data_IF_794306900910
#
_entry.id   IF_794306900910
#
_cell.length_a   1.000
_cell.length_b   1.000
_cell.length_c   1.000
_cell.angle_alpha   90.00
_cell.angle_beta   90.00
_cell.angle_gamma   90.00
#
_symmetry.space_group_name_H-M   'P 1'
#
loop_
_entity.id
_entity.type
_entity.pdbx_description
1 polymer ?
#
# COMPACT_ATOMS: atom_id res chain seq x y z
N UNK A 1 0.55 -7.25 20.57
CA UNK A 1 0.21 -7.86 19.26
C UNK A 1 -0.55 -9.27 19.14
N UNK A 2 -1.97 -9.34 18.51
CA UNK A 2 -2.75 -10.83 18.55
C UNK A 2 -1.96 -11.80 17.74
N UNK A 3 -1.70 -12.60 18.11
CA UNK A 3 -1.06 -14.18 16.88
C UNK A 3 -2.01 -14.86 17.01
N UNK A 4 -2.35 -14.44 15.75
CA UNK A 4 -3.27 -15.40 14.70
C UNK A 4 -2.88 -16.93 14.11
N UNK A 5 -3.73 -18.14 14.44
CA UNK A 5 -3.30 -19.24 14.32
C UNK A 5 -4.20 -19.97 12.73
N UNK A 6 -3.33 -19.82 11.59
CA UNK A 6 -3.94 -20.66 10.39
C UNK A 6 -3.77 -21.68 9.88
N UNK A 7 -4.40 -23.02 10.52
CA UNK A 7 -4.37 -24.02 10.24
C UNK A 7 -3.23 -24.74 11.08
N UNK A 8 -1.72 -25.00 10.75
CA UNK A 8 -0.12 -25.37 11.66
C UNK A 8 0.83 -23.91 11.74
N UNK A 9 0.10 -23.14 10.93
CA UNK A 9 1.22 -21.40 11.05
C UNK A 9 0.34 -20.82 11.96
N UNK A 10 1.44 -20.00 12.82
CA UNK A 10 1.30 -18.63 13.25
C UNK A 10 1.15 -17.30 12.36
N UNK A 11 0.51 -16.65 12.51
CA UNK A 11 0.55 -15.27 11.69
C UNK A 11 0.59 -14.09 13.14
N UNK A 12 1.89 -13.60 13.20
CA UNK A 12 1.82 -12.13 13.95
C UNK A 12 2.72 -10.98 13.16
N UNK A 13 1.67 -10.39 13.50
CA UNK A 13 1.19 -8.58 13.28
C UNK A 13 3.15 -8.35 13.39
N UNK A 14 3.44 -8.22 12.85
CA UNK A 14 4.62 -7.19 12.41
C UNK A 14 4.49 -5.35 12.48
N UNK A 15 4.37 -4.76 11.88
CA UNK A 15 3.65 -3.40 11.67
C UNK A 15 2.53 -3.25 10.89
N UNK A 16 1.88 -1.83 11.49
CA UNK A 16 0.73 -1.09 10.79
C UNK A 16 1.56 -0.50 9.78
N UNK A 17 1.02 -0.88 8.52
CA UNK A 17 0.95 0.00 6.69
C UNK A 17 0.13 -0.25 5.99
N UNK A 18 -0.06 0.80 5.26
CA UNK A 18 -1.10 1.63 4.61
C UNK A 18 -0.33 1.71 3.13
N UNK A 19 -1.27 1.45 1.68
CA UNK A 19 -1.09 2.12 0.99
C UNK A 19 -2.24 3.54 0.46
N UNK A 20 -1.45 4.11 -0.04
CA UNK A 20 -2.00 5.71 -0.19
C UNK A 20 -2.75 5.82 -1.74
N UNK A 21 -3.25 6.37 -2.33
CA UNK A 21 -3.51 7.18 -3.69
C UNK A 21 -2.23 8.05 -3.99
N UNK A 22 -1.35 8.38 -4.79
CA UNK A 22 -0.93 9.22 -5.30
C UNK A 22 -0.66 9.65 -6.83
N UNK A 23 0.03 11.01 -7.10
CA UNK A 23 0.09 11.60 -8.13
C UNK A 23 0.84 12.55 -8.43
N UNK A 24 1.87 12.77 -9.44
CA UNK A 24 2.61 13.77 -9.08
C UNK A 24 1.78 15.01 -9.37
N UNK A 25 2.30 16.42 -8.79
CA UNK A 25 1.61 17.70 -9.27
C UNK A 25 1.15 18.14 -10.74
N UNK A 26 2.14 17.79 -11.51
CA UNK A 26 2.20 17.57 -12.94
C UNK A 26 0.94 16.67 -13.76
N UNK A 27 0.68 15.75 -12.95
CA UNK A 27 -0.27 14.69 -13.55
C UNK A 27 -1.48 15.57 -13.31
N UNK A 28 -2.01 15.96 -12.32
CA UNK A 28 -3.06 16.75 -11.32
C UNK A 28 -3.35 17.94 -12.22
N UNK A 29 -2.12 18.87 -12.26
CA UNK A 29 -2.79 19.83 -13.28
C UNK A 29 -3.52 19.78 -14.30
N UNK A 30 -3.07 18.70 -15.12
CA UNK A 30 -3.25 18.64 -16.22
C UNK A 30 -4.55 17.99 -16.28
N UNK A 31 -4.98 17.12 -15.25
CA UNK A 31 -5.99 16.14 -15.41
C UNK A 31 -7.27 16.35 -14.42
N UNK A 32 -6.87 17.47 -13.18
CA UNK A 32 -7.84 17.52 -12.21
C UNK A 32 -7.18 16.71 -11.05
N UNK A 33 -7.87 17.01 -10.07
CA UNK A 33 -7.61 16.46 -9.01
C UNK A 33 -8.94 15.91 -8.45
N UNK A 34 -9.17 14.32 -8.35
CA UNK A 34 -10.52 13.49 -7.67
C UNK A 34 -10.81 14.30 -6.37
N UNK A 35 -11.87 14.61 -6.23
CA UNK A 35 -12.41 14.78 -4.63
C UNK A 35 -13.75 13.64 -4.55
N UNK A 36 -13.78 12.71 -5.36
CA UNK A 36 -14.39 11.44 -4.70
C UNK A 36 -14.49 10.05 -5.82
N UNK A 37 -14.53 8.93 -5.17
CA UNK A 37 -14.04 8.59 -5.34
C UNK A 37 -14.39 7.92 -7.33
N UNK A 38 -15.83 7.93 -7.50
CA UNK A 38 -16.40 8.25 -8.69
C UNK A 38 -15.34 8.82 -9.69
N UNK A 39 -14.69 10.15 -9.09
CA UNK A 39 -13.54 10.44 -9.96
C UNK A 39 -12.79 9.74 -10.87
N UNK A 40 -12.20 8.66 -9.79
CA UNK A 40 -10.75 7.89 -10.40
C UNK A 40 -11.40 7.04 -11.88
N UNK A 41 -12.89 6.77 -12.32
CA UNK A 41 -13.48 6.40 -13.49
C UNK A 41 -12.50 7.19 -14.39
N UNK A 42 -12.58 8.25 -14.11
CA UNK A 42 -11.89 9.73 -15.61
C UNK A 42 -10.66 9.66 -15.04
N UNK A 43 -9.68 9.11 -14.80
CA UNK A 43 -8.07 9.07 -14.52
C UNK A 43 -7.49 8.03 -15.32
N UNK A 44 -6.17 8.35 -15.29
CA UNK A 44 -5.07 7.09 -15.76
C UNK A 44 -4.92 6.57 -14.60
N UNK A 45 -5.05 5.13 -14.19
CA UNK A 45 -4.95 4.63 -13.26
C UNK A 45 -3.70 3.65 -13.24
N UNK A 46 -2.51 3.89 -12.64
CA UNK A 46 -1.65 3.13 -12.65
C UNK A 46 -1.51 1.60 -11.58
N UNK A 47 -1.73 0.44 -12.25
CA UNK A 47 -1.85 -0.95 -11.66
C UNK A 47 -1.03 -1.67 -11.57
N UNK A 48 -0.58 -1.77 -10.09
CA UNK A 48 0.54 -2.94 -9.49
C UNK A 48 -0.18 -4.48 -9.53
N UNK A 49 -0.05 -5.14 -10.29
CA UNK A 49 -0.44 -6.52 -10.36
C UNK A 49 0.43 -7.07 -9.22
N UNK A 50 -0.63 -7.68 -8.48
CA UNK A 50 0.13 -8.40 -7.24
C UNK A 50 -0.04 -10.16 -7.48
N UNK A 51 0.58 -10.83 -6.76
CA UNK A 51 0.08 -12.35 -6.73
C UNK A 51 -1.68 -12.04 -6.07
N UNK A 52 -2.26 -13.08 -6.70
CA UNK A 52 -3.30 -13.34 -6.21
C UNK A 52 -4.44 -12.19 -6.32
N UNK A 53 -4.22 -11.14 -6.35
CA UNK A 53 -5.42 -10.39 -6.45
C UNK A 53 -6.12 -10.24 -8.37
N UNK A 54 -7.43 -9.47 -7.86
CA UNK A 54 -7.94 -9.13 -9.34
C UNK A 54 -7.22 -7.99 -10.00
N UNK A 55 -7.21 -7.98 -11.53
CA UNK A 55 -6.76 -7.26 -12.29
C UNK A 55 -7.89 -5.54 -12.00
N UNK A 56 -7.30 -4.69 -12.12
CA UNK A 56 -8.09 -3.27 -12.45
C UNK A 56 -8.66 -2.88 -10.97
N UNK A 57 -8.25 -4.15 -9.87
CA UNK A 57 -9.67 -3.69 -8.45
C UNK A 57 -8.99 -3.00 -7.50
N UNK A 58 -9.19 -2.04 -7.04
CA UNK A 58 -8.36 -1.56 -5.63
C UNK A 58 -9.97 -1.48 -4.63
N UNK A 59 -9.39 -1.88 -3.53
CA UNK A 59 -10.16 -1.54 -2.20
C UNK A 59 -9.91 -0.63 -1.00
N UNK A 60 -10.55 0.32 -1.47
CA UNK A 60 -10.13 1.33 -0.63
C UNK A 60 -10.92 1.79 0.75
N UNK A 61 -10.44 1.96 1.30
CA UNK A 61 -10.96 1.48 2.99
C UNK A 61 -11.48 3.31 3.22
N UNK A 62 -12.98 3.43 4.03
CA UNK A 62 -12.47 4.74 4.85
C UNK A 62 -13.74 4.50 6.23
N UNK A 63 -13.12 4.96 7.26
CA UNK A 63 -14.03 4.72 8.72
C UNK A 63 -14.48 3.31 8.46
N UNK A 64 -13.60 2.14 8.36
CA UNK A 64 -13.87 0.72 8.64
C UNK A 64 -14.63 0.15 7.56
N UNK A 65 -14.90 1.32 6.77
CA UNK A 65 -15.66 0.71 5.84
C UNK A 65 -15.01 0.45 4.18
N UNK A 66 -14.97 -0.81 3.22
CA UNK A 66 -14.48 -1.43 2.48
C UNK A 66 -15.08 -0.72 0.93
N UNK A 67 -14.66 -0.11 0.15
CA UNK A 67 -15.26 0.63 -1.08
C UNK A 67 -14.30 -0.19 -2.21
N UNK A 68 -14.77 -1.26 -3.10
CA UNK A 68 -13.94 -1.64 -4.40
C UNK A 68 -14.39 -0.50 -5.31
N UNK A 69 -13.02 -0.60 -6.03
CA UNK A 69 -13.34 0.68 -7.29
C UNK A 69 -12.81 -0.10 -8.37
N UNK A 70 -13.06 -0.44 -9.47
CA UNK A 70 -12.84 -0.71 -10.56
C UNK A 70 -12.30 0.28 -11.18
N UNK A 71 -10.80 0.31 -11.69
CA UNK A 71 -10.00 0.73 -12.02
C UNK A 71 -9.72 0.78 -13.91
N UNK A 72 -9.53 1.88 -14.50
CA UNK A 72 -8.93 1.69 -15.88
C UNK A 72 -8.04 2.26 -15.90
N UNK A 73 -6.53 1.15 -16.50
CA UNK A 73 -5.58 1.23 -16.37
C UNK A 73 -4.98 0.68 -17.62
N UNK A 74 -4.32 2.20 -18.15
CA UNK A 74 -3.46 1.95 -19.55
C UNK A 74 -2.26 1.34 -18.94
N UNK A 75 -1.82 1.40 -18.16
CA UNK A 75 -0.57 0.79 -17.70
C UNK A 75 -0.64 -0.22 -16.66
N UNK A 76 0.26 -1.33 -16.45
CA UNK A 76 0.00 -2.04 -15.43
C UNK A 76 1.39 -2.66 -15.45
N UNK A 77 2.06 -2.75 -14.23
CA UNK A 77 3.32 -3.48 -14.29
C UNK A 77 2.81 -4.69 -12.61
N UNK A 78 4.40 -5.59 -12.71
CA UNK A 78 4.39 -6.56 -11.79
C UNK A 78 5.13 -5.92 -10.70
N UNK A 79 6.28 -4.62 -11.30
CA UNK A 79 7.23 -3.87 -10.15
C UNK A 79 6.92 -2.64 -9.94
N UNK A 80 6.71 -2.50 -8.58
CA UNK A 80 6.71 -1.08 -7.95
C UNK A 80 6.96 -0.30 -8.31
N UNK A 81 8.79 -0.29 -8.32
CA UNK A 81 9.42 0.47 -9.28
C UNK A 81 8.78 1.66 -10.13
N UNK A 82 8.74 0.64 -11.39
CA UNK A 82 8.00 1.10 -12.33
C UNK A 82 6.82 2.03 -12.10
N UNK A 83 6.07 1.56 -11.13
CA UNK A 83 4.92 2.11 -11.51
C UNK A 83 5.44 3.39 -10.84
N UNK A 84 6.23 3.38 -9.95
CA UNK A 84 6.28 5.07 -8.80
C UNK A 84 7.30 5.92 -9.95
N UNK A 85 8.06 5.06 -11.07
CA UNK A 85 8.72 6.32 -12.48
C UNK A 85 7.62 6.35 -12.98
N UNK A 86 6.64 5.69 -13.25
CA UNK A 86 5.16 6.52 -14.07
C UNK A 86 5.00 7.89 -13.45
N UNK A 87 4.23 6.88 -11.94
CA UNK A 87 3.51 8.42 -11.66
C UNK A 87 4.69 9.79 -11.38
N UNK A 88 5.78 9.02 -11.25
CA UNK A 88 6.95 10.56 -10.85
C UNK A 88 6.67 11.58 -12.08
N UNK A 89 6.41 10.99 -13.17
CA UNK A 89 6.76 10.98 -14.84
C UNK A 89 4.94 11.68 -15.09
N UNK A 90 3.88 11.64 -14.27
CA UNK A 90 3.09 12.13 -14.63
C UNK A 90 2.17 11.18 -15.52
N UNK A 91 2.22 10.25 -15.70
CA UNK A 91 1.23 8.89 -16.42
C UNK A 91 -0.13 8.67 -15.64
N UNK A 92 -0.28 8.95 -14.25
CA UNK A 92 -1.12 8.43 -13.53
C UNK A 92 -1.31 8.79 -12.16
N UNK A 93 -2.54 8.08 -11.73
CA UNK A 93 -2.95 7.76 -10.09
C UNK A 93 -2.21 6.17 -9.84
N UNK A 94 -1.21 6.28 -8.86
CA UNK A 94 -1.28 4.60 -8.76
C UNK A 94 -1.71 4.66 -6.73
N UNK A 95 -1.56 3.20 -6.43
CA UNK A 95 -2.14 2.95 -4.79
C UNK A 95 -0.59 1.94 -4.37
N UNK A 96 -0.08 3.09 -3.58
CA UNK A 96 1.44 2.34 -2.68
C UNK A 96 1.35 2.45 -1.60
N UNK A 97 2.69 1.59 -1.47
CA UNK A 97 2.32 1.59 0.39
C UNK A 97 3.59 2.90 0.84
N UNK A 98 2.86 3.28 2.43
CA UNK A 98 3.11 4.84 2.61
C UNK A 98 4.62 4.60 3.12
N UNK A 99 5.69 3.55 2.91
CA UNK A 99 6.83 3.79 3.11
C UNK A 99 7.41 3.58 2.01
N UNK A 100 6.68 3.37 1.00
CA UNK A 100 8.08 3.65 -0.56
C UNK A 100 7.60 5.23 -0.87
N UNK A 101 6.22 5.69 -1.11
CA UNK A 101 6.04 7.67 -1.06
C UNK A 101 6.16 8.18 -0.30
N UNK A 102 6.63 8.20 0.97
CA UNK A 102 6.38 8.87 1.82
C UNK A 102 7.85 9.40 1.84
N UNK A 103 8.94 10.13 1.41
CA UNK A 103 10.03 10.66 0.87
C UNK A 103 9.74 11.75 -0.39
N UNK A 104 8.52 11.34 -0.98
CA UNK A 104 7.92 11.88 -2.51
C UNK A 104 6.70 12.73 -1.95
N UNK A 105 5.97 12.44 -1.13
CA UNK A 105 4.77 13.09 -0.14
C UNK A 105 5.45 14.24 0.59
N UNK A 106 6.66 14.15 1.27
CA UNK A 106 7.38 15.34 2.07
C UNK A 106 7.60 15.85 1.32
N UNK A 107 9.11 15.82 -0.10
CA UNK A 107 8.95 16.63 -1.03
C UNK A 107 8.37 16.91 -1.60
N UNK A 108 6.58 17.17 -1.59
CA UNK A 108 5.91 17.82 -2.84
C UNK A 108 5.95 17.06 -4.15
N UNK A 109 6.88 15.61 -4.56
CA UNK A 109 7.13 15.35 -5.91
C UNK A 109 6.24 14.31 -6.07
N UNK A 110 5.53 13.75 -4.76
CA UNK A 110 3.81 12.81 -4.93
C UNK A 110 3.30 13.81 -4.19
N UNK A 111 1.74 13.74 -4.40
CA UNK A 111 0.58 14.73 -3.46
C UNK A 111 -0.46 13.03 -3.38
N UNK A 112 -1.09 12.87 -2.14
CA UNK A 112 -1.77 12.64 -1.73
C UNK A 112 -3.18 12.56 -2.16
N UNK A 113 -3.96 11.71 -2.97
CA UNK A 113 -4.94 11.76 -3.52
C UNK A 113 -6.25 11.38 -3.04
N UNK A 114 -7.26 11.59 -2.88
CA UNK A 114 -8.36 11.39 -1.62
C UNK A 114 -7.75 10.64 -0.27
N UNK A 115 -7.15 12.05 0.47
CA UNK A 115 -6.49 11.43 1.38
C UNK A 115 -7.42 10.86 2.80
N UNK A 116 -8.44 10.54 2.77
CA UNK A 116 -9.59 9.74 3.42
C UNK A 116 -10.11 8.34 3.02
N UNK A 117 -8.80 7.95 1.99
CA UNK A 117 -9.21 6.77 1.50
C UNK A 117 -7.43 5.97 1.26
N UNK A 118 -7.66 4.73 1.89
CA UNK A 118 -6.26 3.75 1.78
C UNK A 118 -6.61 2.57 2.42
N UNK A 119 -5.92 1.68 1.48
CA UNK A 119 -5.69 0.08 1.76
C UNK A 119 -4.73 -0.46 3.00
N UNK A 120 -5.35 -0.95 4.03
CA UNK A 120 -4.53 -1.77 4.65
C UNK A 120 -3.12 -2.88 4.18
N UNK A 121 -2.17 -2.46 4.87
CA UNK A 121 -1.08 -3.20 3.94
C UNK A 121 -0.06 -3.64 5.01
N UNK A 122 -0.95 -4.03 6.32
CA UNK A 122 0.06 -4.65 7.44
C UNK A 122 0.82 -5.94 7.26
N UNK A 123 2.16 -5.72 8.02
CA UNK A 123 3.05 -6.78 7.52
C UNK A 123 3.00 -7.26 8.62
N UNK A 124 2.98 -8.95 8.33
CA UNK A 124 2.67 -9.98 9.10
C UNK A 124 4.13 -11.18 8.97
N UNK A 125 4.69 -11.50 10.12
CA UNK A 125 5.50 -12.69 10.05
C UNK A 125 4.54 -13.83 10.15
N UNK A 126 5.13 -14.72 9.62
CA UNK A 126 4.05 -15.99 9.12
C UNK A 126 4.90 -17.81 8.98
N UNK A 127 4.99 -18.02 10.44
CA UNK A 127 5.93 -19.32 10.39
C UNK A 127 5.24 -20.75 10.84
N UNK A 128 5.43 -21.47 11.02
CA UNK A 128 5.25 -22.68 11.68
C UNK A 128 4.69 -22.81 12.74
N UNK A 129 3.86 -23.59 13.52
CA UNK A 129 3.73 -23.73 14.63
C UNK A 129 4.73 -24.37 15.71
N UNK A 130 5.00 -25.51 14.61
CA UNK A 130 6.07 -26.18 15.49
C UNK A 130 7.59 -25.43 15.83
N UNK A 131 7.78 -24.57 14.95
CA UNK A 131 9.08 -23.22 15.11
C UNK A 131 8.44 -22.21 16.38
N UNK A 132 7.76 -22.21 16.45
CA UNK A 132 6.84 -20.92 17.40
C UNK A 132 7.73 -20.39 18.86
N UNK A 133 8.23 -21.89 19.48
CA UNK A 133 9.11 -21.53 20.81
C UNK A 133 10.52 -21.59 20.46
N UNK A 134 10.92 -21.13 19.06
CA UNK A 134 12.43 -21.53 18.59
C UNK A 134 13.29 -20.37 18.97
N UNK A 135 13.99 -19.92 19.92
CA UNK A 135 14.68 -19.14 20.54
C UNK A 135 15.12 -17.80 18.83
N UNK A 136 15.88 -18.61 18.20
CA UNK A 136 16.65 -17.80 16.96
C UNK A 136 14.90 -17.24 16.40
N UNK A 137 13.67 -18.00 15.97
CA UNK A 137 12.49 -17.47 15.71
C UNK A 137 12.04 -16.13 16.45
N UNK A 138 12.30 -16.59 17.45
CA UNK A 138 11.66 -15.16 18.75
C UNK A 138 12.83 -14.46 18.49
N UNK A 139 13.98 -14.22 18.35
CA UNK A 139 14.89 -13.44 17.98
C UNK A 139 14.66 -12.58 16.97
N UNK A 140 14.42 -13.37 15.82
CA UNK A 140 14.01 -12.95 14.43
C UNK A 140 12.94 -11.84 13.95
N UNK A 141 12.10 -12.09 15.29
CA UNK A 141 10.39 -11.39 15.31
C UNK A 141 11.12 -10.27 15.81
N UNK A 142 11.75 -9.93 16.88
CA UNK A 142 12.01 -9.23 17.43
C UNK A 142 12.70 -7.84 16.74
N UNK A 143 13.95 -8.68 16.19
CA UNK A 143 14.89 -7.63 15.32
C UNK A 143 14.15 -7.16 14.14
N UNK A 144 13.05 -7.60 13.45
CA UNK A 144 12.07 -7.28 12.61
C UNK A 144 10.79 -6.54 13.32
N UNK A 145 10.38 -6.71 14.40
CA UNK A 145 9.53 -5.82 14.86
C UNK A 145 10.33 -4.61 15.15
N UNK A 146 11.44 -4.76 15.72
CA UNK A 146 11.93 -3.13 16.16
C UNK A 146 12.59 -2.47 15.14
N UNK A 147 12.90 -2.97 13.88
CA UNK A 147 13.14 -2.77 12.21
C UNK A 147 11.76 -1.97 11.83
N UNK A 148 10.85 -2.42 11.65
CA UNK A 148 9.57 -1.71 11.13
C UNK A 148 8.70 -0.85 12.30
N UNK A 149 9.66 -0.47 13.27
CA UNK A 149 9.48 0.34 14.80
C UNK A 149 9.64 1.73 14.13
N UNK A 150 11.12 2.17 13.43
CA UNK A 150 11.72 2.66 13.54
C UNK A 150 11.53 3.54 11.97
N UNK A 151 10.21 2.74 11.16
CA UNK A 151 9.88 3.48 9.85
C UNK A 151 9.12 4.47 10.23
N UNK A 152 8.51 5.18 8.98
CA UNK A 152 7.86 6.48 9.35
C UNK A 152 6.23 5.91 9.27
N UNK A 153 5.90 6.48 10.53
CA UNK A 153 4.30 6.59 10.54
C UNK A 153 3.53 7.56 9.18
N UNK A 154 2.20 6.77 8.91
CA UNK A 154 1.25 7.96 8.22
C UNK A 154 0.51 8.46 10.04
N UNK A 155 1.14 10.13 9.53
CA UNK A 155 0.34 11.20 9.95
C UNK A 155 -1.05 11.55 9.91
#
# INVERSE_FOLDING_TARGET
>A
MGNVIKGKNIARKLANNYRILCASPAYLQKHGIPTKLEDLENHNCLFIQEKNAYFGLWNLERQGVTYPVRIKSHLSTNCGTVAMQWSLDAQGIMLRSWWDVYSHIKDGSLINVLPDYKQSANIWAVYPERISESEKMNKCIEFLSEYFSKLPEQG
#
